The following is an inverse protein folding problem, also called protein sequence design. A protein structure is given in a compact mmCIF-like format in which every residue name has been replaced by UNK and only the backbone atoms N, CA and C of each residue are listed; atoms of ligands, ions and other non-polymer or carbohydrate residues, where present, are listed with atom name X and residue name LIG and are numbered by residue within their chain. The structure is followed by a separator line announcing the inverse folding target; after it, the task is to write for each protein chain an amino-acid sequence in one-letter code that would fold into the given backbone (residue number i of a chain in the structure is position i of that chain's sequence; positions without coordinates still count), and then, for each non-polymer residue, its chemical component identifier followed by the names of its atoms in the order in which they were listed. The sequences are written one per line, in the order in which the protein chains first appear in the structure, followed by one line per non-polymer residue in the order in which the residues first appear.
data_IF_289129062407
#
_entry.id   IF_289129062407
#
_cell.length_a   1.000
_cell.length_b   1.000
_cell.length_c   1.000
_cell.angle_alpha   90.00
_cell.angle_beta   90.00
_cell.angle_gamma   90.00
#
_symmetry.space_group_name_H-M   'P 1'
#
loop_
_entity.id
_entity.type
_entity.pdbx_description
1 polymer ?
#
# COMPACT_ATOMS: atom_id res chain seq x y z
N UNK A 1 21.60 12.57 2.30
CA UNK A 1 20.34 12.60 0.33
C UNK A 1 19.10 11.45 1.10
N UNK A 2 18.29 12.68 0.89
CA UNK A 2 16.63 12.31 1.17
C UNK A 2 16.10 11.00 0.23
N UNK A 3 16.28 9.38 0.68
CA UNK A 3 16.32 8.44 -0.65
C UNK A 3 14.13 8.38 -0.50
N UNK A 4 13.86 8.30 -1.29
CA UNK A 4 12.40 7.72 -2.03
C UNK A 4 12.53 6.59 -2.53
N UNK A 5 11.53 5.84 -1.29
CA UNK A 5 11.08 4.28 -1.69
C UNK A 5 9.67 4.31 -2.28
N UNK A 6 9.27 3.07 -2.69
CA UNK A 6 7.88 2.67 -3.32
C UNK A 6 7.42 1.63 -2.95
N UNK A 7 6.02 1.35 -2.23
CA UNK A 7 5.75 0.22 -1.75
C UNK A 7 4.09 -0.11 -1.99
N UNK A 8 4.40 -0.99 -2.89
CA UNK A 8 3.16 -1.64 -3.92
C UNK A 8 2.04 -2.62 -2.94
N UNK A 9 0.94 -2.72 -2.83
CA UNK A 9 0.52 -3.67 -2.44
C UNK A 9 -1.02 -3.99 -3.26
N UNK A 10 -1.35 -5.47 -3.83
CA UNK A 10 -2.42 -5.69 -4.38
C UNK A 10 -3.42 -6.73 -3.41
N UNK A 11 -4.33 -6.64 -3.57
CA UNK A 11 -5.51 -7.26 -3.27
C UNK A 11 -6.43 -7.91 -4.13
N UNK A 12 -6.61 -9.09 -3.99
CA UNK A 12 -7.78 -9.64 -5.21
C UNK A 12 -9.35 -10.24 -4.31
N UNK A 13 -10.25 -9.59 -4.87
CA UNK A 13 -11.66 -9.81 -4.05
C UNK A 13 -12.29 -11.43 -4.40
N UNK A 14 -11.08 -12.43 -4.30
CA UNK A 14 -11.99 -13.69 -4.30
C UNK A 14 -12.15 -14.22 -3.10
N UNK A 15 -11.57 -13.83 -1.99
CA UNK A 15 -11.19 -14.68 -0.86
C UNK A 15 -12.11 -13.59 0.55
N UNK A 16 -12.79 -14.07 1.43
CA UNK A 16 -13.62 -13.35 2.22
C UNK A 16 -12.02 -13.09 3.70
N UNK A 17 -11.13 -13.93 3.38
CA UNK A 17 -9.94 -14.05 4.61
C UNK A 17 -8.92 -13.32 4.29
N UNK A 18 -9.03 -12.46 3.08
CA UNK A 18 -8.05 -11.57 2.55
C UNK A 18 -7.92 -10.32 3.65
N UNK A 19 -6.73 -9.88 4.03
CA UNK A 19 -6.60 -8.89 5.03
C UNK A 19 -7.05 -7.20 3.41
N UNK A 20 -7.49 -6.28 4.40
CA UNK A 20 -7.69 -4.85 3.34
C UNK A 20 -6.50 -4.42 3.19
N UNK A 21 -6.55 -3.74 2.38
CA UNK A 21 -5.29 -3.11 1.22
C UNK A 21 -5.01 -1.94 3.11
N UNK A 22 -6.18 -1.61 3.76
CA UNK A 22 -5.61 -0.35 4.59
C UNK A 22 -4.83 -1.57 5.56
N UNK A 23 -5.33 -1.99 6.22
CA UNK A 23 -4.77 -3.01 7.29
C UNK A 23 -2.97 -3.86 6.86
N UNK A 24 -3.14 -3.98 5.11
CA UNK A 24 -1.57 -4.81 5.11
C UNK A 24 -0.38 -3.34 4.64
N UNK A 25 -1.35 -1.70 4.45
CA UNK A 25 -0.47 -0.82 4.65
C UNK A 25 -0.28 -0.45 5.80
N UNK A 26 -0.76 -0.32 6.58
CA UNK A 26 -0.50 0.09 8.44
C UNK A 26 0.27 -0.67 9.21
N UNK A 27 0.40 -2.44 8.64
CA UNK A 27 1.15 -2.88 9.36
C UNK A 27 2.48 -2.77 8.68
N UNK A 28 2.48 -2.45 7.52
CA UNK A 28 3.67 -2.29 6.46
C UNK A 28 4.36 -0.84 7.59
N UNK A 29 3.26 0.58 7.34
CA UNK A 29 3.95 1.23 7.85
C UNK A 29 4.78 1.48 9.87
N UNK A 30 3.84 0.76 10.02
CA UNK A 30 4.16 0.27 11.79
C UNK A 30 5.55 0.03 11.32
N UNK A 31 5.69 -1.49 11.02
CA UNK A 31 6.64 -2.11 11.04
C UNK A 31 8.09 -1.52 10.43
N UNK A 32 8.02 -0.98 9.46
CA UNK A 32 9.09 0.40 9.05
C UNK A 32 9.25 1.39 10.00
N UNK A 33 8.18 1.45 10.92
CA UNK A 33 8.06 2.53 11.54
C UNK A 33 8.55 4.03 10.85
N UNK A 34 7.25 4.20 9.97
CA UNK A 34 7.45 4.82 8.81
C UNK A 34 6.00 6.02 9.60
N UNK A 35 6.23 7.43 9.98
CA UNK A 35 5.67 8.32 10.10
C UNK A 35 4.90 9.12 8.95
N UNK A 36 3.53 9.25 9.75
CA UNK A 36 2.61 10.40 8.45
C UNK A 36 3.47 11.84 7.71
N UNK A 37 4.25 12.04 8.38
CA UNK A 37 5.17 13.16 7.64
C UNK A 37 6.39 12.90 6.73
N UNK A 38 6.52 11.15 7.04
CA UNK A 38 7.56 10.60 5.86
C UNK A 38 6.84 10.50 4.70
N UNK A 39 5.54 10.25 4.61
CA UNK A 39 4.95 9.72 3.34
C UNK A 39 4.86 10.72 2.15
N UNK A 40 4.96 10.48 1.62
CA UNK A 40 4.84 11.95 -0.23
C UNK A 40 3.43 11.36 -0.81
N UNK A 41 3.68 10.32 -1.13
CA UNK A 41 1.95 9.91 -2.11
C UNK A 41 1.40 8.77 -1.68
N UNK A 42 0.04 8.50 -2.03
CA UNK A 42 -0.78 7.25 -1.75
C UNK A 42 -1.07 7.41 -2.82
N UNK A 43 -1.43 6.35 -3.66
CA UNK A 43 -2.47 6.04 -5.06
C UNK A 43 -3.00 4.66 -4.88
N UNK A 44 -4.33 4.80 -4.72
CA UNK A 44 -5.18 3.49 -5.13
C UNK A 44 -5.40 3.74 -6.28
N UNK A 45 -6.16 2.00 -6.85
CA UNK A 45 -6.90 1.75 -7.79
C UNK A 45 -7.18 0.68 -7.82
N UNK A 46 -8.14 0.46 -8.59
CA UNK A 46 -8.75 -1.04 -9.13
C UNK A 46 -9.52 -1.30 -10.10
N UNK A 47 -9.24 -2.59 -10.39
CA UNK A 47 -9.44 -2.95 -11.94
C UNK A 47 -9.91 -4.27 -11.69
N UNK A 48 -11.39 -4.56 -12.36
CA UNK A 48 -12.09 -5.62 -12.72
C UNK A 48 -11.84 -6.29 -13.85
N UNK A 49 -11.71 -7.68 -13.86
CA UNK A 49 -11.68 -8.17 -15.12
C UNK A 49 -12.21 -9.80 -15.18
N UNK A 50 -13.38 -9.96 -15.94
CA UNK A 50 -13.74 -11.22 -15.79
C UNK A 50 -14.60 -11.52 -14.80
N UNK A 51 -14.81 -10.50 -14.02
CA UNK A 51 -15.89 -10.77 -12.53
C UNK A 51 -14.94 -10.73 -11.60
N UNK A 52 -13.44 -10.28 -11.35
CA UNK A 52 -12.48 -10.78 -10.63
C UNK A 52 -12.52 -9.21 -10.21
N UNK A 53 -12.39 -8.44 -9.34
CA UNK A 53 -12.04 -7.10 -9.23
C UNK A 53 -10.46 -7.77 -7.88
N UNK A 54 -9.70 -7.12 -8.55
CA UNK A 54 -8.20 -6.28 -7.87
C UNK A 54 -8.47 -5.15 -7.45
N UNK A 55 -7.86 -4.92 -6.09
CA UNK A 55 -7.19 -3.54 -5.55
C UNK A 55 -5.97 -3.66 -5.36
N UNK A 56 -5.19 -2.42 -5.75
CA UNK A 56 -3.81 -2.34 -5.60
C UNK A 56 -3.51 -0.72 -4.76
N UNK A 57 -2.66 -0.61 -3.98
CA UNK A 57 -2.27 0.60 -3.64
C UNK A 57 -0.29 0.73 -4.06
N UNK A 58 -0.29 1.82 -4.22
CA UNK A 58 1.08 2.36 -3.98
C UNK A 58 1.53 3.23 -3.35
N UNK A 59 2.31 3.01 -2.31
CA UNK A 59 3.24 4.30 -1.24
C UNK A 59 4.08 4.45 -1.40
N UNK A 60 4.05 5.96 -1.57
CA UNK A 60 6.16 6.53 -1.83
C UNK A 60 5.95 7.38 -0.54
N UNK A 61 7.17 7.29 0.09
CA UNK A 61 7.46 7.41 1.11
C UNK A 61 9.05 7.49 1.20
N UNK A 62 10.09 9.15 1.95
CA UNK A 62 11.42 9.48 2.25
C UNK A 62 11.87 9.12 3.41
N UNK A 63 12.89 8.50 3.60
CA UNK A 63 13.65 8.26 4.82
C UNK A 63 14.72 9.02 4.59
N UNK A 64 15.16 10.14 5.57
CA UNK A 64 16.32 10.47 6.03
C UNK A 64 16.99 9.63 7.16
N UNK A 65 17.80 8.70 6.56
CA UNK A 65 19.12 7.84 7.04
C UNK A 65 20.36 8.87 7.91
#
# INVERSE_FOLDING_TARGET
MKKVFTKHFQYTGLDDYDMSLDDQMNSFLQEEAITPEQILDLEYSSHSSQGVNTYSALIMYSVEK
#
